data_IF_615743360915
#
_entry.id   IF_615743360915
#
_cell.length_a   1.000
_cell.length_b   1.000
_cell.length_c   1.000
_cell.angle_alpha   90.00
_cell.angle_beta   90.00
_cell.angle_gamma   90.00
#
_symmetry.space_group_name_H-M   'P 1'
#
loop_
_entity.id
_entity.type
_entity.pdbx_description
1 polymer ?
#
# COMPACT_ATOMS: atom_id res chain seq x y z
N UNK A 1 -19.29 72.29 30.85
CA UNK A 1 -18.01 72.04 29.84
C UNK A 1 -18.51 70.34 30.78
N UNK A 2 -19.40 69.64 29.98
CA UNK A 2 -19.24 68.22 30.79
C UNK A 2 -19.26 67.31 29.38
N UNK A 3 -17.57 66.06 29.53
CA UNK A 3 -16.66 65.08 28.90
C UNK A 3 -17.36 64.25 29.47
N UNK A 4 -17.92 63.30 28.96
CA UNK A 4 -18.77 61.73 28.94
C UNK A 4 -17.40 61.14 28.93
N UNK A 5 -16.94 60.16 30.41
CA UNK A 5 -15.40 59.23 30.02
C UNK A 5 -16.03 58.22 30.19
N UNK A 6 -16.56 57.62 29.52
CA UNK A 6 -17.28 56.51 29.04
C UNK A 6 -16.65 55.83 27.84
N UNK A 7 -15.17 55.64 27.80
CA UNK A 7 -14.33 54.71 26.50
C UNK A 7 -14.24 53.22 27.36
N UNK A 8 -14.62 52.30 27.23
CA UNK A 8 -14.36 50.81 27.63
C UNK A 8 -13.32 50.34 26.04
N UNK A 9 -11.95 50.44 26.93
CA UNK A 9 -10.77 50.11 25.73
C UNK A 9 -11.29 48.55 25.37
N UNK A 10 -11.21 48.17 24.09
CA UNK A 10 -11.41 47.09 23.68
C UNK A 10 -9.73 46.00 24.21
N UNK A 11 -10.09 44.81 24.42
CA UNK A 11 -8.85 44.14 25.25
C UNK A 11 -8.28 43.50 23.54
N UNK A 12 -6.88 43.74 23.29
CA UNK A 12 -5.82 43.20 22.39
C UNK A 12 -6.00 41.34 22.69
N UNK A 13 -6.14 40.96 21.79
CA UNK A 13 -5.47 39.24 21.26
C UNK A 13 -4.78 38.87 22.09
N UNK A 14 -3.53 39.53 23.00
CA UNK A 14 -2.64 38.95 23.60
C UNK A 14 -3.32 39.01 25.69
N UNK A 15 -4.13 40.22 25.69
CA UNK A 15 -4.48 40.43 27.01
C UNK A 15 -5.71 38.64 27.19
N UNK A 16 -6.31 38.69 26.01
CA UNK A 16 -7.53 37.36 26.07
C UNK A 16 -6.95 36.12 26.19
N UNK A 17 -5.54 36.09 25.48
CA UNK A 17 -4.88 34.90 25.79
C UNK A 17 -4.44 34.31 27.35
N UNK A 18 -4.33 36.04 27.86
CA UNK A 18 -4.00 35.51 29.26
C UNK A 18 -4.71 35.43 30.33
N UNK A 19 -6.18 36.40 30.05
CA UNK A 19 -7.29 35.77 30.85
C UNK A 19 -7.52 33.98 30.85
N UNK A 20 -7.54 33.49 29.70
CA UNK A 20 -7.68 32.21 29.10
C UNK A 20 -6.78 31.01 30.12
N UNK A 21 -5.45 31.32 30.68
CA UNK A 21 -4.56 30.45 31.20
C UNK A 21 -5.12 31.10 32.67
N UNK A 22 -5.05 32.24 33.35
CA UNK A 22 -5.69 32.23 34.48
C UNK A 22 -7.26 31.98 34.76
N UNK A 23 -8.12 31.72 34.12
CA UNK A 23 -8.98 31.08 34.13
C UNK A 23 -9.24 29.07 34.39
N UNK A 24 -7.74 28.64 33.52
CA UNK A 24 -7.75 27.25 33.96
C UNK A 24 -7.26 26.92 35.46
N UNK A 25 -6.91 27.88 36.33
CA UNK A 25 -5.90 28.06 37.61
C UNK A 25 -6.98 28.48 38.84
N UNK A 26 -8.13 28.94 38.49
CA UNK A 26 -9.25 29.32 39.74
C UNK A 26 -10.11 28.67 39.85
N UNK A 27 -10.41 27.12 38.90
CA UNK A 27 -11.49 26.61 39.15
C UNK A 27 -10.91 25.01 40.02
N UNK A 28 -10.39 25.29 41.05
CA UNK A 28 -9.90 23.98 41.79
C UNK A 28 -11.16 23.53 41.97
N UNK A 29 -11.86 22.51 41.43
CA UNK A 29 -12.55 21.19 42.19
C UNK A 29 -13.32 20.71 41.11
N UNK A 30 -13.44 20.46 40.28
CA UNK A 30 -14.35 19.36 39.10
C UNK A 30 -13.49 18.27 37.68
N UNK A 31 -12.28 17.77 38.47
CA UNK A 31 -11.89 17.42 37.75
C UNK A 31 -12.86 16.00 37.06
N UNK A 32 -13.10 16.32 35.67
CA UNK A 32 -14.38 15.17 35.53
C UNK A 32 -13.52 14.74 33.91
N UNK A 33 -13.46 13.43 34.64
CA UNK A 33 -12.22 12.10 33.70
C UNK A 33 -13.93 11.89 32.15
N UNK A 34 -13.86 12.22 31.44
CA UNK A 34 -14.38 11.45 30.28
C UNK A 34 -14.21 10.19 29.94
N UNK A 35 -14.03 8.69 30.86
CA UNK A 35 -14.30 7.64 30.16
C UNK A 35 -14.41 7.07 28.91
N UNK A 36 -14.10 7.05 27.80
CA UNK A 36 -14.68 6.77 26.41
C UNK A 36 -14.88 5.21 26.40
N UNK A 37 -16.13 4.49 26.55
CA UNK A 37 -16.36 3.58 26.49
C UNK A 37 -16.74 2.90 25.15
N UNK A 38 -16.21 2.04 24.68
CA UNK A 38 -15.93 1.86 22.53
C UNK A 38 -17.05 1.40 23.06
N UNK A 39 -18.37 1.47 21.99
CA UNK A 39 -19.14 0.77 21.93
C UNK A 39 -19.36 -0.56 21.36
N UNK A 40 -19.66 -1.33 22.17
CA UNK A 40 -19.43 -2.86 21.05
C UNK A 40 -20.63 -3.32 19.97
N UNK A 41 -20.03 -3.04 18.79
CA UNK A 41 -20.79 -3.38 17.62
C UNK A 41 -21.45 -4.28 17.63
N UNK A 42 -22.85 -4.08 17.93
CA UNK A 42 -24.06 -4.85 17.86
C UNK A 42 -24.29 -4.78 15.88
N UNK A 43 -24.00 -5.83 15.48
CA UNK A 43 -24.06 -6.37 14.24
C UNK A 43 -25.63 -6.08 13.49
N UNK A 44 -26.22 -5.66 13.97
CA UNK A 44 -27.63 -5.09 12.93
C UNK A 44 -27.43 -4.28 12.44
N UNK A 45 -27.23 -5.07 10.73
CA UNK A 45 -26.83 -4.55 9.57
C UNK A 45 -28.60 -3.96 8.96
N UNK A 46 -28.58 -2.54 8.98
CA UNK A 46 -29.80 -2.14 7.95
C UNK A 46 -29.67 -2.45 6.62
N UNK A 47 -30.61 -3.78 6.18
CA UNK A 47 -31.19 -4.00 4.56
C UNK A 47 -31.57 -2.87 3.89
N UNK A 48 -30.68 -2.36 2.98
CA UNK A 48 -30.86 -1.85 1.87
C UNK A 48 -30.56 -2.66 0.59
N UNK A 49 -32.05 -3.08 0.10
CA UNK A 49 -32.35 -3.46 -1.29
C UNK A 49 -32.05 -2.46 -1.82
N UNK A 50 -30.85 -3.24 -3.04
CA UNK A 50 -30.75 -2.30 -4.55
C UNK A 50 -30.54 -3.88 -5.19
N UNK A 51 -31.57 -3.80 -6.31
CA UNK A 51 -31.50 -4.91 -7.25
C UNK A 51 -30.08 -5.00 -8.40
N UNK A 52 -29.86 -5.98 -8.69
CA UNK A 52 -28.52 -5.71 -9.79
C UNK A 52 -27.25 -5.60 -9.46
N UNK A 53 -26.49 -7.05 -8.81
CA UNK A 53 -24.94 -7.21 -8.88
C UNK A 53 -24.99 -8.75 -8.53
N UNK A 54 -23.96 -9.70 -9.34
CA UNK A 54 -24.72 -10.98 -9.57
C UNK A 54 -23.93 -11.90 -8.33
N UNK A 55 -24.77 -12.63 -7.75
CA UNK A 55 -24.56 -13.55 -7.10
C UNK A 55 -23.54 -13.91 -6.29
N UNK A 56 -22.40 -13.79 -5.58
CA UNK A 56 -21.25 -14.20 -5.32
C UNK A 56 -21.76 -15.57 -4.11
N UNK A 57 -22.42 -16.76 -4.31
CA UNK A 57 -22.31 -17.50 -3.59
C UNK A 57 -21.00 -17.80 -2.49
N UNK A 58 -21.50 -17.67 -0.74
CA UNK A 58 -20.69 -17.95 -0.52
C UNK A 58 -19.87 -19.60 -0.86
N UNK A 59 -18.65 -19.37 -1.27
CA UNK A 59 -18.02 -21.19 -1.09
C UNK A 59 -18.15 -21.16 0.35
N UNK A 60 -19.07 -22.08 0.86
CA UNK A 60 -18.99 -22.93 2.10
C UNK A 60 -17.86 -23.96 2.33
N UNK A 61 -17.10 -23.58 2.33
CA UNK A 61 -15.90 -24.97 3.16
C UNK A 61 -16.85 -25.58 3.92
N UNK A 62 -17.36 -26.75 2.62
CA UNK A 62 -17.76 -28.09 3.52
C UNK A 62 -16.81 -28.33 4.90
N UNK A 63 -16.46 -27.84 5.84
CA UNK A 63 -15.98 -28.41 6.96
C UNK A 63 -17.01 -29.95 7.29
N UNK A 64 -17.38 -30.82 6.60
CA UNK A 64 -17.44 -31.97 7.25
C UNK A 64 -17.31 -32.35 8.18
N UNK A 65 -17.92 -32.75 9.15
CA UNK A 65 -17.47 -33.30 10.33
C UNK A 65 -17.37 -34.76 10.33
N UNK A 66 -16.39 -35.59 9.88
CA UNK A 66 -16.58 -36.62 9.65
C UNK A 66 -15.09 -37.54 9.48
N UNK A 67 -14.41 -36.83 8.03
CA UNK A 67 -12.97 -37.30 7.98
C UNK A 67 -11.91 -37.47 9.02
N UNK A 68 -11.93 -38.29 9.68
CA UNK A 68 -10.42 -38.81 10.65
C UNK A 68 -9.53 -39.15 9.91
N UNK A 69 -8.79 -38.27 9.13
CA UNK A 69 -7.91 -38.06 8.34
C UNK A 69 -7.41 -36.66 8.34
N UNK A 70 -6.26 -35.43 8.20
CA UNK A 70 -6.10 -34.43 7.99
C UNK A 70 -5.49 -34.11 6.55
N UNK A 71 -6.35 -34.62 5.75
CA UNK A 71 -5.83 -34.26 4.64
C UNK A 71 -5.09 -32.82 4.31
N UNK A 72 -3.43 -32.91 3.59
CA UNK A 72 -3.04 -31.34 3.88
C UNK A 72 -3.42 -30.94 2.66
N UNK A 73 -4.25 -29.71 3.44
CA UNK A 73 -4.84 -29.02 2.38
C UNK A 73 -3.58 -26.98 1.98
N UNK A 74 -2.91 -27.24 1.51
CA UNK A 74 -1.54 -26.49 1.32
C UNK A 74 -2.57 -25.13 1.25
N UNK A 75 -3.48 -24.88 0.98
CA UNK A 75 -4.47 -23.01 1.52
C UNK A 75 -4.49 -22.77 2.67
N UNK A 76 -4.43 -23.98 3.89
CA UNK A 76 -4.33 -24.27 5.24
C UNK A 76 -2.86 -23.85 5.96
N UNK A 77 -1.83 -24.80 5.34
CA UNK A 77 -0.65 -24.87 5.70
C UNK A 77 -0.32 -23.45 5.24
N UNK A 78 -0.10 -23.04 4.33
CA UNK A 78 0.26 -21.51 4.08
C UNK A 78 -0.76 -20.29 4.88
N UNK A 79 -1.51 -20.42 5.25
CA UNK A 79 -2.08 -19.39 6.15
C UNK A 79 -1.53 -19.42 7.66
N UNK A 80 -0.99 -21.09 7.90
CA UNK A 80 -0.57 -21.21 9.38
C UNK A 80 0.75 -20.94 9.23
N UNK A 81 1.41 -20.79 8.06
CA UNK A 81 2.84 -20.82 8.00
C UNK A 81 3.02 -19.06 8.47
N UNK A 82 1.88 -18.53 7.50
CA UNK A 82 1.70 -16.88 7.84
C UNK A 82 1.52 -16.55 9.34
N UNK A 83 0.29 -17.40 10.04
CA UNK A 83 -0.17 -16.77 11.26
C UNK A 83 1.37 -17.39 12.35
N UNK A 84 2.23 -18.05 12.23
CA UNK A 84 3.37 -18.64 12.23
C UNK A 84 4.76 -17.75 12.33
N UNK A 85 4.27 -16.82 11.47
CA UNK A 85 5.86 -15.34 11.14
C UNK A 85 5.15 -14.53 11.83
N UNK A 86 3.81 -14.58 11.90
CA UNK A 86 3.40 -13.26 13.05
C UNK A 86 3.41 -13.22 14.14
N UNK A 87 3.49 -14.75 15.07
CA UNK A 87 3.29 -14.91 15.89
C UNK A 87 4.75 -15.24 16.76
N UNK A 88 5.97 -15.15 15.59
CA UNK A 88 7.52 -15.01 16.24
C UNK A 88 8.12 -13.74 16.32
N UNK A 89 8.25 -14.01 18.09
CA UNK A 89 8.51 -12.54 18.62
C UNK A 89 9.93 -11.92 17.99
N UNK A 90 10.46 -12.21 17.82
CA UNK A 90 12.01 -11.76 16.63
C UNK A 90 11.28 -11.29 15.74
N UNK A 91 10.33 -10.84 15.30
CA UNK A 91 9.93 -10.20 13.77
C UNK A 91 8.89 -8.83 14.52
N UNK A 92 8.20 -8.45 15.70
CA UNK A 92 8.18 -7.15 16.06
C UNK A 92 7.89 -5.96 15.35
N UNK A 93 9.39 -5.42 14.40
CA UNK A 93 9.35 -4.43 13.29
C UNK A 93 8.19 -4.79 13.10
N UNK A 94 7.96 -5.81 11.87
CA UNK A 94 7.31 -6.11 10.71
C UNK A 94 5.79 -6.19 10.82
N UNK A 95 5.83 -6.57 12.10
CA UNK A 95 4.16 -7.52 12.38
C UNK A 95 3.18 -6.35 11.96
N UNK A 96 2.90 -5.14 12.00
CA UNK A 96 1.84 -4.16 11.28
C UNK A 96 2.12 -4.52 9.83
N UNK A 97 3.05 -4.57 8.95
CA UNK A 97 3.15 -4.94 7.92
C UNK A 97 2.58 -6.12 7.36
N UNK A 98 2.96 -6.98 8.50
CA UNK A 98 2.15 -8.77 7.86
C UNK A 98 0.46 -8.52 8.21
N UNK A 99 -0.39 -7.94 9.10
CA UNK A 99 -1.10 -7.67 9.80
C UNK A 99 -1.83 -6.93 8.47
N UNK A 100 -1.37 -6.01 7.95
CA UNK A 100 -1.63 -4.91 6.48
C UNK A 100 -1.73 -5.81 5.76
N UNK A 101 -1.09 -6.75 5.53
CA UNK A 101 -1.09 -7.73 4.54
C UNK A 101 -2.12 -9.07 4.40
N UNK A 102 -2.97 -9.36 5.34
CA UNK A 102 -3.59 -10.27 5.68
C UNK A 102 -4.50 -9.64 5.28
N UNK A 103 -5.07 -8.16 5.78
CA UNK A 103 -6.02 -7.58 5.79
C UNK A 103 -6.56 -7.39 4.11
N UNK A 104 -5.39 -6.82 3.30
CA UNK A 104 -5.54 -6.51 1.75
C UNK A 104 -5.92 -7.92 1.25
N UNK A 105 -5.37 -9.17 1.60
CA UNK A 105 -5.35 -10.46 0.89
C UNK A 105 -7.05 -10.37 1.45
N UNK A 106 -7.63 -10.03 2.37
CA UNK A 106 -9.10 -10.51 2.69
C UNK A 106 -9.98 -9.45 1.86
N UNK A 107 -9.48 -8.65 1.38
CA UNK A 107 -10.58 -7.45 0.55
C UNK A 107 -10.22 -6.18 0.73
N UNK A 108 -9.57 -5.53 2.30
CA UNK A 108 -9.13 -4.49 2.52
C UNK A 108 -8.81 -3.55 1.72
N UNK A 109 -8.92 -2.63 1.30
CA UNK A 109 -8.21 -1.31 0.83
C UNK A 109 -6.96 -1.10 1.45
N UNK A 110 -5.91 -1.04 0.54
CA UNK A 110 -4.65 -1.02 0.94
C UNK A 110 -4.61 0.42 1.62
N UNK A 111 -3.45 0.68 2.17
CA UNK A 111 -3.21 1.87 2.76
C UNK A 111 -2.83 2.74 2.01
N UNK A 112 -3.63 4.32 1.73
CA UNK A 112 -2.28 5.53 1.10
C UNK A 112 -0.93 5.33 1.34
N UNK A 113 -0.18 5.69 0.56
CA UNK A 113 0.88 6.04 0.95
C UNK A 113 1.24 7.84 1.27
N UNK A 114 1.80 8.18 2.10
CA UNK A 114 2.20 9.16 2.34
C UNK A 114 2.40 9.97 1.18
N UNK A 115 2.04 11.57 1.66
CA UNK A 115 2.55 12.40 0.31
C UNK A 115 3.92 13.21 -0.18
N UNK A 116 4.09 12.88 -1.09
CA UNK A 116 5.32 12.61 -1.22
C UNK A 116 5.76 14.15 -2.85
N UNK A 117 6.42 15.25 -2.85
CA UNK A 117 6.46 15.97 -4.09
C UNK A 117 7.02 15.16 -5.46
N UNK A 118 6.64 15.03 -6.29
CA UNK A 118 6.82 14.48 -7.53
C UNK A 118 8.29 14.56 -7.74
N UNK A 119 9.24 15.54 -7.69
CA UNK A 119 10.85 15.14 -8.13
C UNK A 119 11.33 13.85 -6.90
N UNK A 120 10.97 14.40 -6.03
CA UNK A 120 11.34 12.98 -4.65
C UNK A 120 11.13 11.96 -4.89
N UNK A 121 9.28 11.89 -4.74
CA UNK A 121 8.63 10.53 -5.77
C UNK A 121 9.91 9.98 -6.92
N UNK A 122 10.45 10.82 -7.79
CA UNK A 122 11.24 10.10 -9.43
C UNK A 122 12.30 9.75 -8.76
N UNK A 123 13.12 10.56 -7.92
CA UNK A 123 14.32 10.13 -7.38
C UNK A 123 14.41 9.24 -6.73
N UNK A 124 13.26 8.33 -5.49
CA UNK A 124 13.23 7.49 -4.63
C UNK A 124 12.81 6.23 -5.63
N UNK A 125 12.24 6.57 -7.19
CA UNK A 125 11.97 5.25 -7.83
C UNK A 125 13.25 5.12 -8.73
N UNK A 126 14.01 6.02 -9.07
CA UNK A 126 15.48 5.94 -9.94
C UNK A 126 16.33 5.14 -8.87
N UNK A 127 16.67 5.70 -7.46
CA UNK A 127 17.27 5.10 -6.54
C UNK A 127 16.77 3.25 -6.02
N UNK A 128 15.89 3.51 -6.23
CA UNK A 128 15.13 1.83 -5.53
C UNK A 128 15.50 0.69 -7.48
N UNK A 129 15.17 1.44 -8.38
CA UNK A 129 15.87 0.86 -9.67
C UNK A 129 17.49 0.34 -9.89
N UNK A 130 17.80 1.61 -9.40
CA UNK A 130 19.70 0.99 -9.64
C UNK A 130 19.74 0.34 -8.54
N UNK A 131 19.47 0.39 -7.32
CA UNK A 131 19.77 -0.83 -6.25
C UNK A 131 19.38 -2.14 -6.87
N UNK A 132 18.29 -2.09 -7.51
CA UNK A 132 17.68 -3.56 -8.15
C UNK A 132 18.91 -4.40 -8.76
N UNK A 133 19.35 -3.23 -9.88
CA UNK A 133 19.99 -3.50 -11.12
C UNK A 133 21.64 -3.68 -10.74
N UNK A 134 22.01 -2.94 -9.25
CA UNK A 134 23.11 -3.59 -8.73
C UNK A 134 22.90 -5.23 -8.29
N UNK A 135 21.92 -5.16 -7.57
CA UNK A 135 21.61 -6.36 -7.26
C UNK A 135 21.81 -7.76 -8.02
N UNK A 136 21.11 -7.50 -9.37
CA UNK A 136 20.56 -8.15 -10.48
C UNK A 136 22.26 -8.40 -10.61
N UNK A 137 23.21 -7.52 -11.00
CA UNK A 137 24.36 -7.51 -11.62
C UNK A 137 25.49 -8.32 -10.71
N UNK A 138 25.23 -7.79 -9.28
CA UNK A 138 25.79 -8.85 -8.44
C UNK A 138 25.35 -10.33 -8.42
N UNK A 139 24.44 -10.85 -8.28
CA UNK A 139 23.42 -12.08 -8.67
C UNK A 139 24.30 -12.62 -9.74
N UNK A 140 24.37 -11.61 -10.90
CA UNK A 140 24.99 -12.28 -12.15
C UNK A 140 26.56 -12.30 -12.21
N UNK A 141 27.52 -12.07 -10.82
CA UNK A 141 29.04 -11.82 -11.50
C UNK A 141 29.14 -13.49 -11.14
N UNK A 142 28.67 -14.12 -10.37
CA UNK A 142 28.90 -15.30 -10.05
C UNK A 142 28.20 -16.17 -11.64
N UNK A 143 28.28 -15.91 -12.77
CA UNK A 143 27.35 -16.55 -14.31
C UNK A 143 27.87 -15.79 -15.00
N UNK A 144 29.07 -14.97 -15.29
CA UNK A 144 29.06 -14.22 -16.65
C UNK A 144 30.79 -13.67 -16.39
N UNK A 145 31.71 -14.51 -15.37
CA UNK A 145 33.13 -14.51 -15.34
C UNK A 145 33.99 -15.85 -15.67
N UNK A 146 33.24 -17.38 -14.95
CA UNK A 146 33.67 -18.12 -14.82
C UNK A 146 32.74 -19.36 -15.27
N UNK A 147 31.46 -19.16 -15.57
CA UNK A 147 30.47 -20.13 -15.30
C UNK A 147 29.46 -19.69 -15.93
N UNK A 148 29.62 -19.42 -17.55
CA UNK A 148 28.53 -19.07 -18.36
C UNK A 148 27.92 -21.15 -17.92
N UNK A 149 26.36 -20.72 -17.73
CA UNK A 149 25.86 -22.00 -17.35
C UNK A 149 25.44 -22.84 -18.99
N UNK A 150 26.69 -24.06 -18.83
CA UNK A 150 26.97 -24.65 -19.95
C UNK A 150 25.26 -25.12 -20.80
N UNK A 151 24.62 -25.31 -19.87
CA UNK A 151 23.03 -25.43 -19.70
C UNK A 151 21.93 -24.87 -20.61
N UNK A 152 22.29 -24.24 -21.98
CA UNK A 152 20.93 -24.00 -22.82
C UNK A 152 19.82 -24.74 -22.46
N UNK A 153 19.20 -23.72 -21.14
CA UNK A 153 17.86 -24.28 -20.98
C UNK A 153 16.38 -23.51 -21.40
N UNK A 154 16.89 -23.01 -22.64
CA UNK A 154 16.07 -22.41 -23.38
C UNK A 154 16.06 -22.99 -24.98
N UNK A 155 15.08 -24.38 -24.91
CA UNK A 155 14.88 -24.93 -25.85
C UNK A 155 14.69 -24.20 -27.57
N UNK A 156 15.36 -24.57 -28.43
CA UNK A 156 15.04 -23.70 -29.83
C UNK A 156 13.66 -23.23 -29.62
N UNK A 157 12.52 -24.33 -29.45
CA UNK A 157 11.49 -24.37 -30.01
C UNK A 157 10.82 -23.39 -28.70
N UNK A 158 11.45 -22.69 -27.47
CA UNK A 158 10.44 -21.45 -27.08
C UNK A 158 10.94 -20.20 -27.63
N UNK A 159 12.23 -20.35 -27.94
CA UNK A 159 12.49 -19.12 -28.49
C UNK A 159 11.55 -18.83 -30.64
N UNK A 160 11.92 -19.92 -30.75
CA UNK A 160 10.79 -20.00 -32.07
C UNK A 160 9.54 -19.60 -31.93
N UNK A 161 8.66 -20.07 -30.60
CA UNK A 161 7.86 -19.44 -30.63
C UNK A 161 7.68 -18.43 -29.91
N UNK A 162 8.40 -17.56 -29.63
CA UNK A 162 8.16 -16.12 -29.21
C UNK A 162 8.56 -15.44 -30.13
N UNK A 163 9.37 -15.62 -31.50
CA UNK A 163 9.43 -14.92 -32.49
C UNK A 163 8.43 -15.09 -33.59
N UNK A 164 7.56 -16.21 -33.41
CA UNK A 164 6.13 -16.16 -34.24
C UNK A 164 5.02 -15.74 -33.66
N UNK A 165 5.30 -15.10 -32.36
CA UNK A 165 4.51 -14.24 -31.72
C UNK A 165 4.17 -12.88 -32.60
N UNK A 166 2.89 -12.92 -32.49
CA UNK A 166 2.96 -11.25 -33.25
C UNK A 166 3.44 -10.24 -32.60
N UNK A 167 4.02 -9.01 -33.17
CA UNK A 167 4.77 -8.54 -32.98
C UNK A 167 3.63 -7.00 -31.90
N UNK A 168 3.67 -6.19 -30.90
CA UNK A 168 3.21 -5.78 -30.71
C UNK A 168 3.35 -4.87 -31.53
N UNK A 169 1.74 -4.18 -31.59
CA UNK A 169 1.30 -3.28 -32.59
C UNK A 169 2.09 -1.73 -32.70
N UNK A 170 2.91 -1.57 -31.26
CA UNK A 170 3.62 -0.68 -31.08
C UNK A 170 4.83 -0.73 -31.82
N UNK A 171 5.32 -1.66 -32.72
CA UNK A 171 6.58 -2.25 -32.93
C UNK A 171 6.45 -2.38 -34.85
N UNK A 172 5.04 -2.50 -35.14
CA UNK A 172 5.37 -2.81 -36.86
C UNK A 172 5.73 -2.20 -37.78
N UNK A 173 6.09 -0.89 -37.29
CA UNK A 173 6.92 0.13 -37.88
C UNK A 173 8.46 0.12 -38.14
N UNK A 174 9.13 -1.47 -37.18
CA UNK A 174 10.24 -1.54 -37.52
C UNK A 174 10.58 -2.40 -38.47
N UNK A 175 9.93 -3.06 -39.03
CA UNK A 175 9.90 -4.01 -40.87
C UNK A 175 9.82 -2.98 -41.73
N UNK A 176 9.44 -1.47 -41.67
CA UNK A 176 9.14 -0.70 -42.52
C UNK A 176 9.82 0.43 -42.86
N UNK A 177 10.82 0.62 -43.97
CA UNK A 177 12.21 1.35 -43.71
C UNK A 177 11.81 2.91 -43.16
N UNK A 178 12.60 2.91 -42.60
CA UNK A 178 12.30 4.60 -41.75
C UNK A 178 12.49 5.42 -43.12
N UNK A 179 11.73 6.96 -43.31
CA UNK A 179 11.85 7.48 -44.45
C UNK A 179 13.02 8.63 -43.92
N UNK A 180 13.86 9.09 -44.12
CA UNK A 180 15.03 9.62 -44.40
C UNK A 180 13.77 11.39 -44.70
N UNK A 181 13.49 12.04 -43.96
CA UNK A 181 12.63 12.75 -44.31
C UNK A 181 13.85 13.68 -44.61
N UNK A 182 13.92 14.78 -45.91
CA UNK A 182 14.81 15.89 -46.15
C UNK A 182 14.17 17.10 -46.08
N UNK A 183 13.75 17.27 -44.57
CA UNK A 183 13.72 18.34 -43.84
C UNK A 183 15.01 19.36 -43.89
N UNK A 184 14.97 20.65 -44.64
CA UNK A 184 16.06 21.69 -44.28
C UNK A 184 16.11 21.98 -43.46
N UNK A 185 16.80 22.16 -42.20
CA UNK A 185 16.90 22.76 -40.92
C UNK A 185 16.62 24.34 -40.99
N UNK A 186 15.90 25.05 -40.82
CA UNK A 186 15.98 26.57 -40.32
C UNK A 186 17.21 26.47 -39.91
N UNK A 187 18.10 27.88 -40.10
CA UNK A 187 18.84 28.53 -39.06
C UNK A 187 18.15 29.64 -38.56
#
# INVERSE_FOLDING_TARGET
MNVSTDFKPIPTRAALALQKMGQDTNTSSAFTALVFQEPKSTTKRPQKETPDAPSRKPNTAKDTPGSTQPEFDIKKARNEVLNFAMSNQRVIKNKRKMEIFKLVKLGMKPPKKEYKNYKELQAERKRLRDIREERKKFHQLGKNQTGAASVKCRSRTKLEHSKKKRMPVANIDEHYGKAQTKFKKKK
#
